data_IF_514825785701
#
_entry.id   IF_514825785701
#
_cell.length_a   1.000
_cell.length_b   1.000
_cell.length_c   1.000
_cell.angle_alpha   90.00
_cell.angle_beta   90.00
_cell.angle_gamma   90.00
#
_symmetry.space_group_name_H-M   'P 1'
#
loop_
_entity.id
_entity.type
_entity.pdbx_description
1 polymer ?
#
# COMPACT_ATOMS: atom_id res chain seq x y z
N UNK A 1 -18.97 -3.16 -52.43
CA UNK A 1 -17.89 -3.40 -52.85
C UNK A 1 -16.99 -2.91 -52.31
N UNK A 2 -16.33 -4.48 -51.61
CA UNK A 2 -15.33 -5.20 -52.14
C UNK A 2 -14.07 -4.53 -52.35
N UNK A 3 -12.73 -4.95 -51.64
CA UNK A 3 -11.95 -5.93 -50.79
C UNK A 3 -10.91 -5.48 -50.19
N UNK A 4 -11.03 -5.73 -48.87
CA UNK A 4 -10.18 -7.16 -48.54
C UNK A 4 -9.01 -7.74 -49.12
N UNK A 5 -8.28 -8.08 -48.07
CA UNK A 5 -7.08 -9.51 -48.42
C UNK A 5 -5.44 -8.58 -49.08
N UNK A 6 -4.50 -8.90 -48.82
CA UNK A 6 -4.34 -9.82 -48.10
C UNK A 6 -2.95 -9.94 -47.05
N UNK A 7 -2.81 -10.84 -46.38
CA UNK A 7 -1.67 -11.18 -45.35
C UNK A 7 -0.23 -12.07 -45.97
N UNK A 8 0.89 -12.40 -45.35
CA UNK A 8 1.41 -13.32 -45.86
C UNK A 8 2.94 -13.47 -45.13
N UNK A 9 3.66 -13.79 -44.22
CA UNK A 9 4.64 -13.80 -43.27
C UNK A 9 5.12 -14.56 -44.71
N UNK A 10 6.91 -14.18 -44.46
CA UNK A 10 7.89 -15.01 -45.00
C UNK A 10 9.38 -14.24 -44.29
N UNK A 11 10.20 -15.63 -43.70
CA UNK A 11 11.16 -15.59 -43.08
C UNK A 11 12.23 -15.10 -43.89
N UNK A 12 13.60 -15.02 -42.68
CA UNK A 12 15.20 -15.66 -43.12
C UNK A 12 15.89 -15.33 -44.60
N UNK A 13 16.93 -14.67 -44.57
CA UNK A 13 17.89 -15.03 -44.66
C UNK A 13 19.55 -14.65 -44.29
N UNK A 14 20.40 -15.30 -44.29
CA UNK A 14 21.66 -14.86 -43.10
C UNK A 14 22.89 -14.78 -44.29
N UNK A 15 23.56 -13.94 -43.74
CA UNK A 15 25.11 -14.01 -44.53
C UNK A 15 26.50 -13.50 -43.20
N UNK A 16 27.04 -13.92 -43.12
CA UNK A 16 28.73 -14.38 -42.39
C UNK A 16 29.37 -13.63 -42.69
N UNK A 17 30.12 -12.48 -42.49
CA UNK A 17 31.87 -13.15 -42.34
C UNK A 17 31.82 -11.86 -41.22
N UNK A 18 32.96 -11.91 -40.26
CA UNK A 18 34.39 -12.26 -39.81
C UNK A 18 35.15 -12.05 -38.87
N UNK A 19 36.48 -13.02 -38.64
CA UNK A 19 36.78 -13.32 -37.04
C UNK A 19 37.63 -12.53 -36.79
N UNK A 20 37.43 -12.17 -35.03
CA UNK A 20 38.72 -11.57 -34.83
C UNK A 20 38.84 -12.37 -33.01
N UNK A 21 39.98 -12.86 -32.99
CA UNK A 21 40.45 -13.72 -31.45
C UNK A 21 40.10 -12.45 -30.32
N UNK A 22 39.46 -12.63 -29.45
CA UNK A 22 40.04 -12.30 -27.89
C UNK A 22 39.69 -13.54 -27.03
N UNK A 23 40.61 -14.10 -26.61
CA UNK A 23 40.18 -14.90 -24.94
C UNK A 23 39.01 -14.25 -24.15
N UNK A 24 37.85 -15.26 -24.49
CA UNK A 24 36.88 -14.82 -23.54
C UNK A 24 36.61 -16.04 -22.97
N UNK A 25 36.87 -16.47 -21.26
CA UNK A 25 36.64 -17.58 -20.80
C UNK A 25 35.13 -17.43 -20.83
N UNK A 26 34.51 -18.34 -21.71
CA UNK A 26 33.27 -18.90 -22.15
C UNK A 26 32.65 -19.62 -20.96
N UNK A 27 31.95 -18.63 -19.98
CA UNK A 27 30.92 -19.03 -19.09
C UNK A 27 29.82 -20.27 -19.78
N UNK A 28 30.50 -21.26 -18.98
CA UNK A 28 29.60 -22.73 -19.75
C UNK A 28 28.31 -22.05 -18.91
N UNK A 29 26.94 -21.85 -19.42
CA UNK A 29 25.75 -21.27 -18.62
C UNK A 29 25.48 -22.63 -18.93
N UNK A 30 25.35 -23.50 -17.45
CA UNK A 30 24.39 -25.08 -17.17
C UNK A 30 22.84 -24.72 -16.86
N UNK A 31 21.98 -25.53 -17.85
CA UNK A 31 20.52 -25.34 -17.21
C UNK A 31 20.78 -26.28 -16.30
N UNK A 32 20.41 -25.81 -14.87
CA UNK A 32 19.89 -26.90 -14.02
C UNK A 32 18.52 -26.56 -13.77
N UNK A 33 18.05 -27.86 -13.33
CA UNK A 33 16.20 -27.91 -13.30
C UNK A 33 15.67 -27.47 -11.47
N UNK A 34 14.56 -26.84 -11.93
CA UNK A 34 14.17 -26.15 -10.78
C UNK A 34 14.30 -27.03 -9.33
N UNK A 35 14.14 -28.24 -9.70
CA UNK A 35 14.54 -28.85 -8.46
C UNK A 35 15.77 -29.09 -8.09
N UNK A 36 16.92 -29.41 -9.13
CA UNK A 36 18.56 -28.95 -8.47
C UNK A 36 19.17 -27.87 -7.87
N UNK A 37 18.13 -26.61 -8.52
CA UNK A 37 18.33 -25.67 -7.77
C UNK A 37 17.91 -25.39 -6.37
N UNK A 38 16.99 -25.90 -5.84
CA UNK A 38 16.31 -25.78 -4.84
C UNK A 38 16.44 -26.88 -3.87
N UNK A 39 17.36 -27.80 -3.99
CA UNK A 39 17.46 -29.35 -3.31
C UNK A 39 16.55 -30.34 -2.96
N UNK A 40 15.78 -30.43 -4.01
CA UNK A 40 14.29 -31.22 -4.10
C UNK A 40 13.70 -32.35 -5.01
N UNK A 41 15.36 -32.50 -5.73
CA UNK A 41 15.60 -33.87 -6.65
C UNK A 41 14.68 -35.43 -6.06
N UNK A 42 15.66 -35.36 -4.49
CA UNK A 42 15.19 -36.56 -3.94
C UNK A 42 13.27 -36.62 -3.76
N UNK A 43 12.74 -35.53 -3.57
CA UNK A 43 11.43 -35.44 -3.61
C UNK A 43 10.76 -35.74 -4.58
N UNK A 44 11.42 -34.95 -5.82
CA UNK A 44 10.82 -35.36 -7.35
C UNK A 44 10.90 -36.78 -8.19
N UNK A 45 11.79 -37.60 -7.95
CA UNK A 45 12.20 -38.86 -7.59
C UNK A 45 11.43 -39.48 -7.01
N UNK A 46 11.17 -39.47 -5.86
CA UNK A 46 9.88 -40.21 -4.68
C UNK A 46 8.94 -39.99 -5.74
N UNK A 47 8.66 -38.87 -5.94
CA UNK A 47 7.07 -38.72 -6.45
C UNK A 47 6.51 -39.05 -7.99
N UNK A 48 7.43 -39.04 -9.00
CA UNK A 48 7.41 -40.04 -10.04
C UNK A 48 7.49 -41.39 -9.62
N UNK A 49 8.51 -42.37 -8.77
CA UNK A 49 8.38 -43.55 -8.45
C UNK A 49 6.41 -43.42 -7.70
N UNK A 50 6.17 -42.91 -7.01
CA UNK A 50 4.45 -43.06 -6.32
C UNK A 50 3.84 -42.87 -7.76
N UNK A 51 3.65 -42.07 -8.78
CA UNK A 51 3.09 -42.07 -9.97
C UNK A 51 2.58 -43.09 -10.69
N UNK A 52 3.95 -43.77 -10.95
CA UNK A 52 4.53 -45.05 -12.23
C UNK A 52 3.82 -45.91 -11.07
N UNK A 53 3.09 -46.22 -9.81
CA UNK A 53 2.71 -47.29 -9.06
C UNK A 53 0.89 -47.28 -8.77
N UNK A 54 0.38 -46.10 -9.55
CA UNK A 54 -1.46 -46.33 -9.08
C UNK A 54 -2.06 -45.79 -10.63
N UNK A 55 -2.57 -47.13 -10.85
CA UNK A 55 -3.56 -47.41 -11.98
C UNK A 55 -4.75 -46.23 -11.51
N UNK A 56 -5.47 -45.32 -12.93
CA UNK A 56 -6.59 -44.87 -12.92
C UNK A 56 -7.90 -45.50 -12.70
N UNK A 57 -8.42 -45.71 -11.63
CA UNK A 57 -9.76 -45.97 -11.53
C UNK A 57 -10.55 -45.55 -9.73
N UNK A 58 -11.85 -45.16 -10.50
CA UNK A 58 -13.08 -44.72 -9.07
C UNK A 58 -12.61 -43.20 -9.06
N UNK A 59 -13.68 -42.32 -9.54
CA UNK A 59 -13.93 -40.75 -8.74
C UNK A 59 -15.32 -41.27 -8.25
N UNK A 60 -15.41 -40.92 -6.71
CA UNK A 60 -16.47 -40.87 -5.95
C UNK A 60 -16.55 -39.63 -5.28
N UNK A 61 -17.50 -38.68 -5.00
CA UNK A 61 -17.71 -38.01 -3.94
C UNK A 61 -16.97 -37.94 -2.45
N UNK A 62 -16.39 -36.88 -2.33
CA UNK A 62 -16.77 -36.87 -0.76
C UNK A 62 -16.81 -35.31 -0.57
N UNK A 63 -17.92 -34.83 -0.17
CA UNK A 63 -18.48 -33.93 0.57
C UNK A 63 -17.82 -32.98 1.31
N UNK A 64 -18.14 -31.88 1.12
CA UNK A 64 -17.90 -30.51 1.51
C UNK A 64 -17.69 -30.68 3.15
N UNK A 65 -16.82 -30.61 3.23
CA UNK A 65 -15.89 -30.24 4.84
C UNK A 65 -14.58 -29.54 4.70
N UNK A 66 -14.78 -28.09 4.37
CA UNK A 66 -13.90 -26.76 4.19
C UNK A 66 -12.89 -26.66 5.28
N UNK A 67 -11.99 -28.19 5.44
CA UNK A 67 -10.67 -27.61 6.19
C UNK A 67 -9.36 -28.04 4.88
N UNK A 68 -9.70 -26.64 3.98
CA UNK A 68 -8.60 -26.76 2.98
C UNK A 68 -7.01 -26.68 3.53
N UNK A 69 -6.99 -27.86 2.96
CA UNK A 69 -5.13 -28.07 3.25
C UNK A 69 -4.52 -26.77 2.55
N UNK A 70 -4.03 -25.94 3.23
CA UNK A 70 -3.19 -24.87 2.79
C UNK A 70 -1.74 -25.73 1.54
N UNK A 71 -1.84 -25.54 0.31
CA UNK A 71 -1.93 -25.98 -0.77
C UNK A 71 -0.15 -25.36 -0.61
N UNK A 72 1.14 -26.37 -0.62
CA UNK A 72 2.70 -25.92 -0.87
C UNK A 72 2.72 -24.29 -1.40
N UNK A 73 2.02 -24.41 -2.61
CA UNK A 73 2.01 -23.05 -3.66
C UNK A 73 1.66 -21.95 -2.74
N UNK A 74 0.00 -21.96 -1.96
CA UNK A 74 0.10 -21.02 -1.14
C UNK A 74 0.18 -20.58 0.32
N UNK A 75 1.11 -21.73 0.65
CA UNK A 75 1.98 -21.18 1.65
C UNK A 75 3.34 -20.25 1.37
N UNK A 76 4.09 -20.34 0.10
CA UNK A 76 5.06 -19.94 -1.00
C UNK A 76 4.43 -18.69 -1.58
N UNK A 77 3.24 -18.78 -1.61
CA UNK A 77 2.45 -17.52 -2.22
C UNK A 77 2.44 -16.16 -0.83
N UNK A 78 2.19 -16.85 -0.20
CA UNK A 78 2.01 -15.72 1.22
C UNK A 78 3.15 -15.22 1.63
N UNK A 79 4.10 -16.01 1.44
CA UNK A 79 5.60 -15.09 2.08
C UNK A 79 6.23 -14.12 1.13
N UNK A 80 5.34 -13.58 -0.18
CA UNK A 80 5.23 -12.79 -1.23
C UNK A 80 4.31 -11.73 -1.28
N UNK A 81 3.57 -11.82 -0.09
CA UNK A 81 2.31 -10.82 -0.31
C UNK A 81 1.99 -10.94 1.33
N UNK A 82 2.29 -9.82 1.98
CA UNK A 82 1.81 -10.02 3.26
C UNK A 82 -0.17 -10.06 3.50
N UNK A 83 -0.21 -10.98 4.18
CA UNK A 83 -1.81 -11.12 4.14
C UNK A 83 -2.33 -10.54 5.13
N UNK A 84 -2.27 -9.02 5.17
CA UNK A 84 -3.25 -8.28 5.47
C UNK A 84 -4.39 -8.47 5.23
N UNK A 85 -5.06 -9.01 6.61
CA UNK A 85 -6.56 -9.67 6.72
C UNK A 85 -7.75 -9.13 5.68
N UNK A 86 -8.23 -8.36 4.98
CA UNK A 86 -9.18 -7.88 4.19
C UNK A 86 -10.36 -6.94 4.87
N UNK A 87 -9.62 -6.99 6.56
CA UNK A 87 -10.30 -5.98 7.38
C UNK A 87 -10.92 -4.80 6.96
N UNK A 88 -10.54 -4.26 5.37
CA UNK A 88 -10.95 -3.35 5.28
C UNK A 88 -12.64 -3.33 4.69
N UNK A 89 -13.09 -4.22 3.98
CA UNK A 89 -14.74 -4.94 3.27
C UNK A 89 -15.14 -4.66 5.34
N UNK A 90 -15.01 -4.75 6.73
CA UNK A 90 -15.37 -4.76 7.83
C UNK A 90 -15.44 -3.18 8.47
N UNK A 91 -14.93 -2.25 7.80
CA UNK A 91 -15.22 -0.79 8.81
C UNK A 91 -16.50 -0.31 8.30
N UNK A 92 -17.66 -1.13 8.62
CA UNK A 92 -18.97 -0.71 9.23
C UNK A 92 -18.33 1.09 9.80
N UNK A 93 -18.97 2.23 8.42
CA UNK A 93 -18.98 3.11 9.31
C UNK A 93 -20.19 3.29 10.44
N UNK A 94 -19.67 2.85 11.49
CA UNK A 94 -20.66 2.58 12.56
C UNK A 94 -19.89 3.68 13.74
N UNK A 95 -19.83 4.98 13.68
CA UNK A 95 -19.87 6.15 14.99
C UNK A 95 -20.24 7.28 13.91
N UNK A 96 -20.89 7.69 13.69
CA UNK A 96 -21.34 8.99 13.33
C UNK A 96 -22.08 8.80 14.53
N UNK A 97 -21.46 9.12 15.64
CA UNK A 97 -22.08 10.14 16.77
C UNK A 97 -23.59 11.02 16.11
N UNK A 98 -24.13 10.94 16.24
CA UNK A 98 -25.53 11.89 16.33
C UNK A 98 -24.82 13.17 17.19
N UNK A 99 -24.48 14.34 16.04
CA UNK A 99 -24.10 15.33 16.66
C UNK A 99 -25.99 16.04 17.01
N UNK A 100 -26.36 16.63 18.26
CA UNK A 100 -27.17 17.11 18.11
C UNK A 100 -27.25 18.55 17.01
N UNK A 101 -28.78 17.77 16.37
CA UNK A 101 -29.26 18.84 15.05
C UNK A 101 -29.41 20.44 15.51
N UNK A 102 -28.47 20.91 16.92
CA UNK A 102 -29.31 21.97 17.69
C UNK A 102 -28.06 23.61 17.69
N UNK A 103 -26.93 23.26 17.14
CA UNK A 103 -25.88 24.36 17.74
C UNK A 103 -25.03 24.87 16.33
N UNK A 104 -25.27 24.82 14.77
CA UNK A 104 -24.74 25.18 14.01
C UNK A 104 -25.75 25.88 13.05
N UNK A 105 -25.91 27.13 13.80
CA UNK A 105 -26.20 28.78 12.81
C UNK A 105 -24.80 29.97 13.25
N UNK A 106 -23.65 28.96 12.49
CA UNK A 106 -22.51 29.93 11.95
C UNK A 106 -22.55 29.74 10.08
N UNK A 107 -21.83 30.77 9.71
CA UNK A 107 -21.77 30.95 8.28
C UNK A 107 -20.98 30.03 7.83
N UNK A 108 -21.04 29.59 6.25
CA UNK A 108 -20.39 28.35 5.44
C UNK A 108 -18.59 28.79 6.03
N UNK A 109 -17.95 28.61 6.55
CA UNK A 109 -16.82 28.46 7.38
C UNK A 109 -16.04 28.54 5.78
N UNK A 110 -15.20 29.46 5.41
CA UNK A 110 -14.34 29.51 3.83
C UNK A 110 -13.26 28.66 4.40
N UNK A 111 -13.21 27.83 3.81
CA UNK A 111 -11.56 26.68 3.98
C UNK A 111 -10.67 27.10 3.32
N UNK A 112 -9.68 27.37 4.37
CA UNK A 112 -8.22 28.41 4.40
C UNK A 112 -7.31 26.87 3.76
N UNK A 113 -7.48 26.65 2.49
CA UNK A 113 -6.21 25.82 1.82
C UNK A 113 -5.10 26.12 2.32
N UNK A 114 -4.66 27.57 2.39
CA UNK A 114 -3.58 27.38 2.71
C UNK A 114 -3.43 27.08 4.26
N UNK A 115 -3.42 27.44 5.09
CA UNK A 115 -3.71 27.14 6.65
C UNK A 115 -3.46 25.84 6.70
N UNK A 116 -4.36 25.03 6.28
CA UNK A 116 -3.77 23.73 5.97
C UNK A 116 -2.76 23.02 5.64
N UNK A 117 -2.33 23.58 4.55
CA UNK A 117 -1.04 23.44 3.77
C UNK A 117 0.18 23.74 4.81
N UNK A 118 -0.07 24.95 5.41
CA UNK A 118 1.22 25.45 6.32
C UNK A 118 1.26 24.43 7.57
N UNK A 119 0.16 24.08 8.23
CA UNK A 119 -0.30 22.89 9.16
C UNK A 119 0.64 21.74 8.53
N UNK A 120 0.01 20.92 7.49
CA UNK A 120 0.62 19.63 6.88
C UNK A 120 2.05 20.05 6.68
N UNK A 121 2.43 20.83 6.25
CA UNK A 121 4.38 20.99 5.72
C UNK A 121 4.94 21.08 7.42
N UNK A 122 4.10 21.99 8.53
CA UNK A 122 4.91 21.94 10.00
C UNK A 122 5.11 20.58 10.77
N UNK A 123 3.99 19.31 10.43
CA UNK A 123 3.71 18.24 10.81
C UNK A 123 5.73 17.35 9.70
N UNK A 124 5.38 17.85 8.72
CA UNK A 124 6.23 16.98 8.23
C UNK A 124 8.12 17.69 9.04
N UNK A 125 7.78 19.29 9.03
CA UNK A 125 9.16 19.41 9.79
C UNK A 125 9.30 18.95 11.20
N UNK A 126 8.48 18.70 11.82
CA UNK A 126 8.04 17.93 13.34
C UNK A 126 8.86 16.61 12.82
N UNK A 127 8.22 15.91 12.13
CA UNK A 127 9.09 14.28 11.76
C UNK A 127 10.49 14.23 11.42
N UNK A 128 10.36 15.39 10.19
CA UNK A 128 12.57 15.89 9.93
C UNK A 128 12.84 16.02 11.09
N UNK A 129 12.91 16.68 12.16
CA UNK A 129 13.22 17.37 13.67
C UNK A 129 13.54 16.06 14.01
N UNK A 130 12.48 15.44 14.47
CA UNK A 130 13.07 13.85 15.22
C UNK A 130 13.17 13.03 14.45
N UNK A 131 13.39 12.76 13.56
CA UNK A 131 14.43 12.30 12.83
C UNK A 131 15.82 12.48 12.84
N UNK A 132 16.46 14.02 13.16
CA UNK A 132 17.56 14.63 12.84
C UNK A 132 17.95 14.43 14.40
N UNK A 133 16.92 14.47 15.51
CA UNK A 133 17.02 14.67 16.82
C UNK A 133 18.13 13.46 17.37
N UNK A 134 17.38 12.19 16.41
CA UNK A 134 18.24 10.80 17.34
C UNK A 134 19.49 11.21 17.46
N UNK A 135 19.69 10.32 18.67
CA UNK A 135 21.00 9.96 18.77
C UNK A 135 21.77 8.93 18.03
N UNK A 136 22.88 9.43 17.68
CA UNK A 136 23.82 8.21 16.60
C UNK A 136 24.14 7.31 17.12
N UNK A 137 23.59 6.85 18.83
CA UNK A 137 24.06 5.73 19.52
C UNK A 137 23.03 4.84 19.76
N UNK A 138 23.09 3.51 19.31
CA UNK A 138 22.01 2.86 19.32
C UNK A 138 21.75 2.70 21.14
N UNK A 139 20.04 2.63 20.72
CA UNK A 139 19.96 2.73 22.95
C UNK A 139 19.90 1.40 23.17
N UNK A 140 20.79 1.02 24.19
CA UNK A 140 20.95 -0.34 25.17
C UNK A 140 19.46 -1.04 25.71
N UNK A 141 18.48 -0.73 25.40
CA UNK A 141 17.05 -1.08 25.90
C UNK A 141 16.11 -1.45 24.71
N UNK A 142 15.94 -2.94 25.02
CA UNK A 142 14.74 -3.20 24.76
C UNK A 142 13.04 -2.41 25.11
N UNK A 143 13.07 -1.73 24.28
CA UNK A 143 11.53 -0.78 24.59
C UNK A 143 10.39 -1.31 23.71
N UNK A 144 9.10 -1.63 24.53
CA UNK A 144 7.72 -2.12 24.08
C UNK A 144 7.16 -0.67 23.18
N UNK A 145 7.14 -1.30 21.81
CA UNK A 145 6.36 -0.19 21.20
C UNK A 145 5.14 -0.56 20.88
N UNK A 146 4.71 -1.77 21.40
CA UNK A 146 3.38 -2.18 20.81
C UNK A 146 2.18 -1.44 21.21
N UNK A 147 2.22 -0.67 22.38
CA UNK A 147 0.99 0.35 21.95
C UNK A 147 1.22 1.83 21.36
N UNK A 148 2.13 1.81 20.75
CA UNK A 148 2.37 3.05 19.88
C UNK A 148 2.41 2.67 18.61
N UNK A 149 2.74 1.11 18.27
CA UNK A 149 2.30 0.38 16.93
C UNK A 149 0.55 0.57 16.61
N UNK A 150 -0.28 -0.42 17.92
CA UNK A 150 -1.27 -0.24 17.99
C UNK A 150 -2.65 1.00 17.83
N UNK A 151 -2.00 2.20 18.31
CA UNK A 151 -2.46 3.56 18.42
C UNK A 151 -2.42 4.13 16.76
N UNK A 152 -1.17 3.77 16.18
CA UNK A 152 -1.03 4.31 14.66
C UNK A 152 -1.69 3.21 13.64
N UNK A 153 -2.37 1.96 14.52
CA UNK A 153 -2.80 1.06 13.22
C UNK A 153 -4.46 1.85 13.26
N UNK A 154 -4.91 2.15 14.97
CA UNK A 154 -6.10 2.84 15.11
C UNK A 154 -6.28 4.36 14.11
N UNK A 155 -5.08 5.51 14.54
CA UNK A 155 -5.18 6.76 14.03
C UNK A 155 -5.22 6.55 12.40
N UNK A 156 -4.41 5.75 11.73
CA UNK A 156 -3.78 5.28 9.93
C UNK A 156 -5.67 4.70 9.81
N UNK A 157 -6.06 4.08 10.39
CA UNK A 157 -7.42 3.62 9.96
C UNK A 157 -8.34 4.60 10.24
N UNK A 158 -8.21 5.68 10.78
CA UNK A 158 -9.33 6.64 11.33
C UNK A 158 -9.26 7.76 10.19
N UNK A 159 -7.56 8.30 9.95
CA UNK A 159 -7.40 8.38 8.67
C UNK A 159 -7.96 8.42 7.77
N UNK A 160 -7.53 6.76 6.92
CA UNK A 160 -8.07 6.32 5.77
C UNK A 160 -9.87 6.74 5.71
N UNK A 161 -10.59 6.12 7.18
CA UNK A 161 -11.93 6.46 7.10
C UNK A 161 -12.24 7.96 7.05
N UNK A 162 -11.88 8.70 7.05
CA UNK A 162 -11.87 10.26 7.31
C UNK A 162 -11.38 10.60 5.80
N UNK A 163 -10.63 10.27 5.15
CA UNK A 163 -10.44 10.09 3.30
C UNK A 163 -11.08 9.84 2.99
N UNK A 164 -11.88 9.11 2.80
CA UNK A 164 -12.69 8.39 2.29
C UNK A 164 -13.81 9.24 2.29
N UNK A 165 -14.37 9.34 3.77
CA UNK A 165 -15.62 10.44 3.71
C UNK A 165 -15.31 11.66 2.31
N UNK A 166 -14.61 12.22 2.92
CA UNK A 166 -13.93 13.29 2.03
C UNK A 166 -14.19 13.11 0.56
N UNK A 167 -14.08 11.66 0.01
CA UNK A 167 -14.13 11.36 -1.16
C UNK A 167 -15.27 11.72 -1.76
N UNK A 168 -16.18 11.01 -1.20
CA UNK A 168 -17.35 10.35 -1.16
C UNK A 168 -18.41 12.05 -0.86
N UNK A 169 -17.89 12.94 -0.29
CA UNK A 169 -18.80 14.43 0.02
C UNK A 169 -17.84 14.89 -1.42
N UNK A 170 -17.18 15.43 -2.15
CA UNK A 170 -16.72 15.74 -3.27
C UNK A 170 -17.86 14.98 -4.28
N UNK A 171 -17.68 13.91 -4.42
CA UNK A 171 -18.66 12.97 -5.98
C UNK A 171 -20.51 13.72 -5.40
N UNK A 172 -20.35 13.91 -4.13
CA UNK A 172 -21.90 14.08 -4.00
C UNK A 172 -22.61 15.45 -4.29
N UNK A 173 -21.54 16.47 -4.17
CA UNK A 173 -21.58 18.01 -4.70
C UNK A 173 -22.55 18.93 -4.30
N UNK A 174 -23.44 18.24 -3.08
CA UNK A 174 -24.91 18.96 -2.93
C UNK A 174 -24.85 19.94 -1.89
N UNK A 175 -23.87 19.95 -0.83
CA UNK A 175 -24.63 20.30 0.52
C UNK A 175 -23.53 20.77 0.91
N UNK A 176 -22.15 21.09 0.88
CA UNK A 176 -20.96 22.64 1.11
C UNK A 176 -20.49 22.45 2.71
N UNK A 177 -21.81 21.77 3.64
CA UNK A 177 -21.71 22.16 4.74
C UNK A 177 -20.65 21.15 5.94
N UNK A 178 -20.80 20.36 5.29
CA UNK A 178 -19.51 19.59 6.48
C UNK A 178 -18.08 19.83 5.98
N UNK A 179 -18.05 20.37 4.74
CA UNK A 179 -16.89 20.56 4.44
C UNK A 179 -15.16 20.38 5.17
N UNK A 180 -15.80 22.15 6.29
CA UNK A 180 -15.03 21.98 7.24
C UNK A 180 -15.06 20.99 8.09
N UNK A 181 -15.37 20.46 8.70
CA UNK A 181 -15.25 19.25 9.54
C UNK A 181 -14.82 17.96 9.28
N UNK A 182 -15.11 17.99 7.61
CA UNK A 182 -14.45 16.81 6.99
C UNK A 182 -13.01 16.71 7.01
N UNK A 183 -12.64 17.63 6.48
CA UNK A 183 -11.27 18.48 6.14
C UNK A 183 -10.25 18.25 7.64
N UNK A 184 -10.80 19.06 8.99
CA UNK A 184 -10.50 18.82 10.16
C UNK A 184 -10.56 17.63 10.88
N UNK A 185 -11.19 16.43 10.87
CA UNK A 185 -11.25 15.65 11.08
C UNK A 185 -10.04 14.64 10.45
N UNK A 186 -10.04 14.81 8.91
CA UNK A 186 -8.52 14.28 8.30
C UNK A 186 -7.41 14.91 8.82
N UNK A 187 -7.62 16.29 8.96
CA UNK A 187 -6.50 16.72 9.67
C UNK A 187 -6.06 16.59 10.90
N UNK A 188 -6.82 16.22 11.65
CA UNK A 188 -6.70 15.49 13.16
C UNK A 188 -5.86 14.24 12.98
N UNK A 189 -6.65 13.59 12.57
CA UNK A 189 -6.19 11.93 12.35
C UNK A 189 -4.47 11.56 11.82
N UNK A 190 -4.71 13.03 10.71
CA UNK A 190 -2.83 12.90 10.21
C UNK A 190 -1.51 13.38 11.59
N UNK A 191 -2.20 14.31 11.83
CA UNK A 191 -1.28 15.07 12.74
C UNK A 191 -1.62 13.60 14.26
N UNK A 192 -2.46 12.93 14.88
CA UNK A 192 -2.84 11.91 15.64
C UNK A 192 -1.53 10.68 15.15
N UNK A 193 -1.19 10.11 13.77
CA UNK A 193 -0.38 9.62 13.14
C UNK A 193 0.89 10.22 12.82
N UNK A 194 0.92 11.61 12.89
CA UNK A 194 2.45 11.93 12.71
C UNK A 194 2.92 11.98 14.52
N UNK A 195 2.07 12.19 15.49
CA UNK A 195 2.58 12.42 16.70
C UNK A 195 2.76 10.98 17.01
N UNK A 196 2.14 10.28 17.28
CA UNK A 196 2.28 8.60 17.37
C UNK A 196 3.87 8.21 16.69
N UNK A 197 3.77 8.56 15.40
CA UNK A 197 5.37 8.12 14.80
C UNK A 197 6.16 9.28 15.16
N UNK A 198 6.25 10.23 15.60
CA UNK A 198 6.86 10.66 16.05
C UNK A 198 7.80 10.04 17.98
N UNK A 199 6.65 9.88 18.67
CA UNK A 199 6.65 9.24 19.68
C UNK A 199 7.76 7.28 19.40
N UNK A 200 7.53 7.09 18.54
CA UNK A 200 8.12 5.39 17.73
C UNK A 200 9.35 6.21 17.34
N UNK A 201 9.63 6.97 16.94
CA UNK A 201 10.96 7.23 16.38
C UNK A 201 11.96 7.84 17.58
N UNK A 202 11.23 8.30 18.64
CA UNK A 202 12.01 8.47 20.05
C UNK A 202 12.09 7.64 20.58
N UNK A 203 11.80 6.39 20.47
CA UNK A 203 11.78 5.08 21.03
C UNK A 203 12.22 4.03 20.32
N UNK A 204 12.63 4.45 18.97
CA UNK A 204 13.09 3.52 18.14
C UNK A 204 14.64 3.06 18.22
N UNK A 205 14.83 1.54 18.78
CA UNK A 205 16.13 1.12 18.34
C UNK A 205 17.01 1.17 17.42
N UNK A 206 16.54 1.27 16.26
CA UNK A 206 16.52 1.30 14.98
C UNK A 206 16.66 2.44 14.17
N UNK A 207 17.74 3.13 13.69
CA UNK A 207 17.73 4.31 12.81
C UNK A 207 16.99 3.83 11.58
N UNK A 208 17.21 3.13 11.06
CA UNK A 208 16.26 2.47 9.69
C UNK A 208 14.82 2.27 10.02
N UNK A 209 14.33 1.27 11.26
CA UNK A 209 13.05 1.34 11.52
C UNK A 209 12.27 2.84 10.98
N UNK A 210 12.96 3.82 12.42
CA UNK A 210 12.75 5.01 12.68
C UNK A 210 12.55 5.83 11.24
N UNK A 211 13.80 5.83 10.16
CA UNK A 211 13.91 6.37 8.50
C UNK A 211 12.80 5.66 8.05
N UNK A 212 12.52 4.63 7.87
CA UNK A 212 11.06 4.32 7.32
C UNK A 212 10.06 4.43 7.61
N UNK A 213 9.77 4.69 9.48
CA UNK A 213 8.49 5.10 9.70
C UNK A 213 8.64 6.39 9.06
N UNK A 214 9.50 7.50 9.40
CA UNK A 214 9.95 9.24 9.04
C UNK A 214 9.37 9.25 7.20
N UNK A 215 9.99 8.16 6.49
CA UNK A 215 9.61 8.18 5.57
C UNK A 215 8.25 7.65 4.68
N UNK A 216 7.32 7.05 5.16
CA UNK A 216 6.09 6.60 5.13
C UNK A 216 4.81 7.35 5.21
N UNK A 217 5.12 8.46 6.54
CA UNK A 217 4.48 9.13 7.15
C UNK A 217 4.72 10.52 6.20
N UNK A 218 5.79 10.95 6.01
CA UNK A 218 5.91 12.29 4.94
C UNK A 218 5.26 11.52 3.63
N UNK A 219 5.71 10.35 3.02
CA UNK A 219 4.47 9.95 1.56
C UNK A 219 3.51 10.63 1.84
N UNK A 220 2.93 9.79 2.73
CA UNK A 220 1.45 10.24 3.18
C UNK A 220 0.67 11.52 3.64
N UNK A 221 1.70 12.26 4.15
CA UNK A 221 1.30 14.13 4.48
C UNK A 221 1.39 14.32 3.19
N UNK A 222 2.40 14.13 2.36
CA UNK A 222 2.61 15.15 0.70
C UNK A 222 1.51 14.30 -0.20
N UNK A 223 0.56 12.92 -0.27
CA UNK A 223 -0.20 13.08 -0.59
C UNK A 223 -1.29 13.39 -0.42
N UNK A 224 -1.72 13.70 0.93
CA UNK A 224 -2.54 14.39 1.31
C UNK A 224 -2.70 15.76 1.01
N UNK A 225 -1.48 16.55 1.26
CA UNK A 225 -1.54 18.12 0.45
C UNK A 225 -2.01 17.74 -0.77
N UNK A 226 -1.26 16.73 -1.63
CA UNK A 226 -1.89 17.00 -3.38
C UNK A 226 -2.99 16.38 -3.86
N UNK A 227 -3.92 15.92 -2.75
CA UNK A 227 -4.94 15.50 -2.64
C UNK A 227 -5.98 16.74 -2.53
N UNK A 228 -5.42 17.63 -1.25
CA UNK A 228 -6.21 19.02 -1.08
C UNK A 228 -6.22 20.00 -1.71
N UNK A 229 -5.35 20.30 -2.45
CA UNK A 229 -5.19 20.88 -3.58
C UNK A 229 -5.74 20.80 -5.30
N UNK A 230 -6.01 19.29 -4.85
CA UNK A 230 -6.96 19.02 -6.07
C UNK A 230 -8.54 19.15 -6.00
N UNK A 231 -8.95 19.15 -4.88
CA UNK A 231 -10.08 19.29 -3.96
C UNK A 231 -10.46 20.93 -4.58
N UNK A 232 -9.82 21.78 -4.22
CA UNK A 232 -9.45 23.31 -4.19
C UNK A 232 -9.97 23.47 -5.68
N UNK A 233 -8.83 22.97 -6.58
CA UNK A 233 -9.41 22.54 -8.39
C UNK A 233 -10.39 22.38 -9.13
N UNK A 234 -10.76 21.17 -8.35
CA UNK A 234 -11.90 20.00 -8.43
C UNK A 234 -13.14 21.13 -8.19
N UNK A 235 -13.78 21.93 -7.25
CA UNK A 235 -14.79 22.82 -7.36
C UNK A 235 -14.56 23.72 -8.33
N UNK A 236 -13.59 24.12 -9.38
CA UNK A 236 -13.65 24.82 -10.61
C UNK A 236 -14.76 23.72 -11.60
N UNK A 237 -15.25 22.56 -11.12
CA UNK A 237 -16.09 21.97 -11.92
C UNK A 237 -15.34 21.34 -13.18
N UNK A 238 -14.04 21.13 -13.30
CA UNK A 238 -12.89 20.66 -14.37
C UNK A 238 -12.88 19.32 -14.48
N UNK A 239 -13.25 18.55 -15.52
CA UNK A 239 -13.27 16.71 -15.82
C UNK A 239 -11.70 16.80 -15.57
N UNK A 240 -10.70 17.24 -15.93
CA UNK A 240 -9.72 16.94 -15.64
C UNK A 240 -8.94 17.06 -14.56
N UNK A 241 -9.29 17.89 -13.61
CA UNK A 241 -9.91 17.91 -12.00
C UNK A 241 -9.58 16.98 -11.64
N UNK A 242 -11.04 16.51 -11.63
CA UNK A 242 -12.05 15.13 -11.37
C UNK A 242 -10.98 13.74 -11.46
N UNK A 243 -10.47 13.49 -12.32
CA UNK A 243 -9.21 12.93 -12.96
C UNK A 243 -8.30 12.39 -11.91
N UNK A 244 -7.32 13.88 -11.93
CA UNK A 244 -6.65 14.30 -11.02
C UNK A 244 -6.88 14.06 -9.55
N UNK A 245 -7.89 14.52 -8.83
CA UNK A 245 -7.90 14.34 -7.74
C UNK A 245 -8.18 12.33 -7.74
N UNK A 246 -9.05 11.70 -8.31
CA UNK A 246 -8.88 10.08 -8.47
C UNK A 246 -7.56 9.85 -8.36
N UNK A 247 -6.61 10.35 -8.86
CA UNK A 247 -5.25 9.53 -9.30
C UNK A 247 -4.80 9.63 -7.51
N UNK A 248 -4.94 11.05 -7.48
CA UNK A 248 -4.37 11.90 -5.79
C UNK A 248 -4.38 10.88 -4.32
N UNK A 249 -5.88 10.57 -4.80
CA UNK A 249 -6.65 10.13 -3.91
C UNK A 249 -6.65 8.36 -3.52
N UNK A 250 -6.36 7.74 -4.84
CA UNK A 250 -5.42 6.69 -4.94
C UNK A 250 -4.19 6.50 -4.62
N UNK A 251 -3.44 7.12 -4.78
CA UNK A 251 -1.94 7.46 -4.18
C UNK A 251 -2.27 7.79 -2.59
N UNK A 252 -2.81 8.63 -2.18
CA UNK A 252 -2.96 8.79 -0.70
C UNK A 252 -3.36 7.16 -0.03
N UNK A 253 -4.13 6.66 -0.82
CA UNK A 253 -5.02 5.30 0.11
C UNK A 253 -4.14 4.04 0.05
N UNK A 254 -3.05 4.48 -0.93
CA UNK A 254 -1.99 3.17 -0.80
C UNK A 254 -0.67 3.47 -0.16
N UNK A 255 -0.16 5.14 -0.05
CA UNK A 255 0.72 5.20 1.44
C UNK A 255 0.53 5.00 2.54
N UNK A 256 -1.51 5.06 2.79
CA UNK A 256 -2.07 4.92 4.09
C UNK A 256 -1.47 3.37 4.37
N UNK A 257 -1.87 2.78 3.34
CA UNK A 257 -1.96 1.16 3.22
C UNK A 257 -0.55 0.75 3.02
N UNK A 258 0.65 1.38 2.87
CA UNK A 258 1.68 0.94 2.93
C UNK A 258 2.85 1.59 4.22
N UNK A 259 1.81 2.59 5.23
CA UNK A 259 2.49 2.45 6.55
C UNK A 259 1.82 1.56 7.11
N UNK A 260 0.29 1.37 6.89
CA UNK A 260 -0.22 0.53 7.85
C UNK A 260 0.83 -1.07 7.94
N UNK A 261 0.79 -1.28 6.64
CA UNK A 261 1.44 -2.91 6.47
C UNK A 261 3.07 -2.70 7.15
N UNK A 262 3.93 -1.17 7.41
CA UNK A 262 5.01 -1.10 7.85
C UNK A 262 5.19 -1.35 8.99
N UNK A 263 4.13 -0.53 10.04
CA UNK A 263 3.81 -0.63 11.22
C UNK A 263 3.63 -2.88 11.86
N UNK A 264 2.84 -3.13 11.11
CA UNK A 264 2.48 -4.46 10.87
C UNK A 264 4.11 -5.33 11.49
N UNK A 265 4.72 -4.85 10.52
CA UNK A 265 6.38 -5.29 10.41
C UNK A 265 7.99 -4.75 11.23
N UNK A 266 7.44 -3.71 12.06
CA UNK A 266 7.57 -3.01 13.00
C UNK A 266 7.60 -3.70 14.04
#
# INVERSE_FOLDING_TARGET
>A
MNNLSNLVKAKSSRSQSQPHQNNDERVQVRRISLAEFTGLESYVSEKKKQQDSMSPETNIDFQKNCQSSVSLIDTYSNRRRPIVSNTFDDIKCTELRKVPENELTNKPEQINFHDISERVENLRKQLEKAMNDLPNQSPRKSFDSENEKTELLKESRKLAGACKTMLLEINDMGNGKYWSQIIDEVLEAAEAVTHITERMIQKSNSIFQAQLMTTKTEQMLKSLVEVLQSIEKAQAKDGDSMKLLTARSTTLTANVRQLLSTVSHV
#
